data_IF_875835048460
#
_entry.id   IF_875835048460
#
_cell.length_a   1.000
_cell.length_b   1.000
_cell.length_c   1.000
_cell.angle_alpha   90.00
_cell.angle_beta   90.00
_cell.angle_gamma   90.00
#
_symmetry.space_group_name_H-M   'P 1'
#
loop_
_entity.id
_entity.type
_entity.pdbx_description
1 polymer ?
#
# COMPACT_ATOMS: atom_id res chain seq x y z
N UNK A 1 5.32 -3.31 7.65
CA UNK A 1 4.79 -2.96 6.53
C UNK A 1 3.85 -3.86 5.54
N UNK A 2 2.40 -2.88 4.75
CA UNK A 2 1.89 -3.39 4.31
C UNK A 2 1.71 -2.74 2.36
N UNK A 3 1.66 -3.38 1.56
CA UNK A 3 2.00 -2.66 0.06
C UNK A 3 0.36 -2.87 -0.56
N UNK A 4 0.16 -2.23 -1.63
CA UNK A 4 -0.91 -2.23 -2.69
C UNK A 4 -0.36 -1.49 -4.08
N UNK A 5 -0.31 -2.47 -4.95
CA UNK A 5 -0.01 -2.57 -6.33
C UNK A 5 -1.13 -2.54 -7.45
N UNK A 6 -1.31 -1.18 -8.02
CA UNK A 6 -2.22 -0.96 -9.48
C UNK A 6 -1.75 -1.24 -10.58
N UNK A 7 -0.19 -1.76 -10.25
CA UNK A 7 0.43 -2.71 -11.60
C UNK A 7 1.65 -2.81 -11.28
N UNK A 8 2.14 -3.99 -11.62
CA UNK A 8 3.04 -4.70 -11.28
C UNK A 8 4.73 -4.15 -11.88
N UNK A 9 5.53 -4.07 -11.17
CA UNK A 9 7.13 -3.92 -10.96
C UNK A 9 7.81 -4.83 -12.33
N UNK A 10 8.50 -4.36 -13.01
CA UNK A 10 9.12 -4.85 -14.23
C UNK A 10 10.83 -4.96 -13.80
N UNK A 11 11.53 -6.09 -13.14
CA UNK A 11 12.99 -5.79 -12.62
C UNK A 11 13.74 -5.69 -14.35
N UNK A 12 14.80 -4.90 -14.31
CA UNK A 12 15.42 -4.90 -15.58
C UNK A 12 15.96 -6.43 -15.68
N UNK A 13 16.52 -7.02 -15.32
CA UNK A 13 16.96 -8.32 -14.71
C UNK A 13 16.16 -9.42 -15.64
N UNK A 14 14.85 -9.36 -15.08
CA UNK A 14 14.15 -10.31 -15.74
C UNK A 14 13.32 -9.63 -16.89
N UNK A 15 12.67 -8.30 -17.32
CA UNK A 15 13.03 -7.77 -18.64
C UNK A 15 10.82 -7.81 -19.01
N UNK A 16 10.48 -8.55 -17.55
CA UNK A 16 8.71 -8.88 -17.73
C UNK A 16 8.21 -8.52 -16.25
N UNK A 17 6.75 -8.41 -16.18
CA UNK A 17 6.43 -8.15 -15.01
C UNK A 17 6.52 -9.30 -13.82
N UNK A 18 6.37 -8.86 -12.61
CA UNK A 18 6.27 -10.13 -11.81
C UNK A 18 5.18 -11.17 -11.78
N UNK A 19 4.09 -10.25 -11.89
CA UNK A 19 2.80 -10.97 -11.96
C UNK A 19 2.01 -9.86 -13.03
N UNK A 20 0.57 -10.30 -13.39
CA UNK A 20 -0.54 -9.75 -13.76
C UNK A 20 -1.79 -9.28 -13.15
N UNK A 21 -1.90 -8.05 -12.98
CA UNK A 21 -2.96 -7.20 -12.93
C UNK A 21 -4.29 -6.85 -13.61
N UNK A 22 -5.12 -7.43 -13.55
CA UNK A 22 -6.16 -6.72 -14.28
C UNK A 22 -6.76 -5.11 -14.43
N UNK A 23 -6.90 -4.12 -15.51
CA UNK A 23 -7.24 -2.99 -15.39
C UNK A 23 -8.29 -2.36 -14.61
N UNK A 24 -8.76 -3.50 -14.02
CA UNK A 24 -9.85 -2.39 -12.60
C UNK A 24 -9.67 -3.25 -11.35
N UNK A 25 -8.39 -4.57 -11.11
CA UNK A 25 -8.10 -4.65 -9.95
C UNK A 25 -6.93 -4.23 -9.60
N UNK A 26 -7.23 -4.26 -8.24
CA UNK A 26 -5.38 -3.91 -7.62
C UNK A 26 -5.20 -5.18 -6.56
N UNK A 27 -3.78 -5.19 -6.50
CA UNK A 27 -3.05 -6.58 -5.73
C UNK A 27 -2.75 -6.36 -4.39
N UNK A 28 -3.52 -6.76 -3.35
CA UNK A 28 -3.00 -6.29 -1.80
C UNK A 28 -1.87 -7.39 -1.42
N UNK A 29 -1.34 -6.40 -0.55
CA UNK A 29 -0.24 -7.03 0.38
C UNK A 29 0.94 -7.44 -0.47
N UNK A 30 1.38 -6.84 -1.48
CA UNK A 30 2.65 -6.81 -1.76
C UNK A 30 3.87 -7.13 -1.44
N UNK A 31 5.20 -7.53 -1.65
CA UNK A 31 6.63 -6.85 -0.84
C UNK A 31 6.99 -5.68 -1.31
N UNK A 32 8.19 -5.63 -0.64
CA UNK A 32 8.66 -3.95 -1.12
C UNK A 32 9.55 -4.27 -2.58
N UNK A 33 9.98 -5.82 -2.34
CA UNK A 33 10.44 -6.01 -3.71
C UNK A 33 9.67 -6.23 -5.03
N UNK A 34 8.91 -6.24 -5.19
CA UNK A 34 7.64 -6.12 -5.91
C UNK A 34 7.11 -7.55 -5.53
N UNK A 35 7.21 -8.67 -4.76
CA UNK A 35 6.63 -10.05 -4.61
C UNK A 35 5.19 -9.35 -4.75
N UNK A 36 4.25 -10.86 -5.47
CA UNK A 36 3.00 -11.29 -5.50
C UNK A 36 2.10 -10.77 -3.89
N UNK A 37 1.26 -10.20 -4.06
CA UNK A 37 0.00 -10.16 -2.80
C UNK A 37 -0.41 -11.11 -2.67
N UNK A 38 -1.24 -11.33 -1.32
CA UNK A 38 -2.18 -12.28 -0.86
C UNK A 38 -3.45 -12.27 -1.40
N UNK A 39 -4.12 -10.95 -2.00
CA UNK A 39 -5.38 -10.92 -2.27
C UNK A 39 -5.06 -10.05 -3.88
N UNK A 40 -6.35 -10.17 -4.64
CA UNK A 40 -6.87 -9.58 -5.27
C UNK A 40 -8.20 -8.56 -5.68
N UNK A 41 -8.39 -7.87 -5.78
CA UNK A 41 -9.82 -7.16 -5.64
C UNK A 41 -9.96 -5.96 -6.72
N UNK A 42 -11.13 -5.85 -6.75
CA UNK A 42 -11.71 -4.36 -8.05
C UNK A 42 -11.22 -2.96 -6.58
N UNK A 43 -10.55 -2.01 -7.88
CA UNK A 43 -10.63 -0.79 -7.40
C UNK A 43 -11.58 -0.40 -6.33
N UNK A 44 -11.03 0.08 -5.31
CA UNK A 44 -11.24 0.92 -4.36
C UNK A 44 -11.23 2.58 -4.24
N UNK A 45 -11.94 3.50 -3.34
CA UNK A 45 -11.65 5.09 -3.01
C UNK A 45 -10.04 4.98 -2.11
N UNK A 46 -9.61 6.02 -2.11
CA UNK A 46 -8.42 6.19 -1.59
C UNK A 46 -8.32 6.14 -0.36
N UNK A 47 -9.34 6.42 0.58
CA UNK A 47 -9.82 5.87 1.85
C UNK A 47 -9.67 4.73 2.39
N UNK A 48 -10.23 3.46 1.64
CA UNK A 48 -10.41 2.29 1.57
C UNK A 48 -9.14 0.97 1.40
N UNK A 49 -8.35 2.18 0.27
CA UNK A 49 -6.81 1.97 0.08
C UNK A 49 -6.20 1.86 1.25
N UNK A 50 -6.18 3.31 2.01
CA UNK A 50 -4.89 2.93 3.66
C UNK A 50 -5.74 2.18 4.50
N UNK A 51 -7.23 2.11 4.45
CA UNK A 51 -7.94 1.21 5.36
C UNK A 51 -7.28 -0.48 5.01
N UNK A 52 -6.69 -0.88 3.89
CA UNK A 52 -6.28 -2.14 3.37
C UNK A 52 -4.90 -1.88 4.10
N UNK A 53 -4.45 -1.25 4.19
CA UNK A 53 -2.74 -0.81 4.10
C UNK A 53 -2.56 -0.67 5.85
N UNK A 54 -3.17 -0.19 6.67
CA UNK A 54 -3.02 0.51 7.81
C UNK A 54 -3.61 -0.95 8.95
N UNK A 55 -5.10 -1.63 8.47
CA UNK A 55 -5.80 -2.68 9.19
C UNK A 55 -4.46 -3.93 9.70
N UNK A 56 -3.77 -4.35 8.85
CA UNK A 56 -3.00 -5.42 8.90
C UNK A 56 -2.15 -4.95 9.72
N UNK A 57 -1.20 -3.47 9.31
CA UNK A 57 -0.54 -3.09 10.09
C UNK A 57 -0.61 -3.02 11.64
N UNK A 58 -1.37 -2.23 11.96
CA UNK A 58 -2.22 -1.65 13.40
C UNK A 58 -2.72 -2.95 13.98
N UNK A 59 -3.15 -4.51 13.55
CA UNK A 59 -3.40 -5.55 14.39
C UNK A 59 -2.29 -5.97 14.88
N UNK A 60 -1.32 -6.24 13.51
CA UNK A 60 -0.21 -7.38 13.94
C UNK A 60 0.83 -6.30 15.23
N UNK A 61 0.90 -5.37 15.63
CA UNK A 61 1.55 -4.84 16.39
C UNK A 61 0.72 -3.83 17.51
N UNK A 62 1.25 -4.46 18.85
CA UNK A 62 0.37 -3.84 19.94
C UNK A 62 0.62 -2.62 20.41
N UNK A 63 -0.33 -1.42 19.77
CA UNK A 63 -0.26 -0.16 19.93
C UNK A 63 -1.31 0.37 21.06
N UNK A 64 -1.06 1.49 21.16
CA UNK A 64 -1.58 1.78 22.00
C UNK A 64 -2.12 3.28 22.04
N UNK A 65 -3.69 3.80 21.87
CA UNK A 65 -3.57 5.55 22.25
C UNK A 65 -2.76 6.01 22.97
N UNK A 66 -2.45 7.12 22.14
CA UNK A 66 -0.72 8.22 23.21
C UNK A 66 0.71 7.35 22.16
N UNK A 67 0.61 6.65 21.84
CA UNK A 67 1.76 5.79 21.16
C UNK A 67 2.41 7.08 20.32
N UNK A 68 3.65 6.86 20.35
CA UNK A 68 4.29 7.76 19.59
C UNK A 68 4.84 6.63 18.41
N UNK A 69 4.17 6.99 16.93
CA UNK A 69 4.74 6.01 16.17
C UNK A 69 5.03 6.81 14.56
N UNK A 70 6.30 6.40 13.88
CA UNK A 70 6.81 7.25 12.44
C UNK A 70 5.92 6.39 11.51
N UNK A 71 5.24 7.42 10.98
CA UNK A 71 4.63 7.14 9.78
C UNK A 71 5.58 7.19 8.24
N UNK A 72 5.64 6.21 7.27
CA UNK A 72 6.28 6.58 5.69
C UNK A 72 5.00 5.82 4.84
N UNK A 73 5.07 6.58 4.08
CA UNK A 73 3.90 6.16 2.78
C UNK A 73 5.19 6.07 1.35
N UNK A 74 5.18 4.98 0.95
CA UNK A 74 6.40 4.30 -0.17
C UNK A 74 5.73 4.71 -1.50
N UNK A 75 6.27 5.37 -2.19
CA UNK A 75 5.85 5.30 -3.52
C UNK A 75 6.24 4.29 -4.85
N UNK A 76 7.30 3.65 -4.29
CA UNK A 76 7.92 2.28 -4.77
C UNK A 76 8.63 2.52 -6.58
N UNK A 77 8.51 4.21 -6.46
CA UNK A 77 9.46 5.09 -7.45
C UNK A 77 8.01 5.19 -8.62
N UNK A 78 7.34 4.50 -8.58
CA UNK A 78 6.00 4.63 -9.73
C UNK A 78 4.78 5.32 -9.31
N UNK A 79 4.25 5.80 -8.01
CA UNK A 79 3.28 6.70 -8.19
C UNK A 79 3.78 8.23 -7.63
N UNK A 80 2.58 9.00 -8.53
CA UNK A 80 3.10 10.41 -8.18
C UNK A 80 2.93 10.92 -6.49
N UNK A 81 4.22 11.99 -6.52
CA UNK A 81 3.89 12.17 -5.47
C UNK A 81 2.35 12.95 -4.28
N UNK A 82 1.65 14.07 -5.40
CA UNK A 82 0.96 14.32 -4.91
C UNK A 82 -0.42 12.95 -4.45
N UNK A 83 -0.43 11.50 -4.68
CA UNK A 83 -1.20 11.25 -4.32
C UNK A 83 -0.63 10.41 -3.64
N UNK A 84 0.83 10.06 -3.09
CA UNK A 84 1.37 9.75 -1.49
C UNK A 84 0.93 10.94 -0.20
N UNK A 85 1.55 12.47 -1.13
CA UNK A 85 0.42 13.56 0.21
C UNK A 85 -0.91 13.03 0.30
N UNK A 86 -1.80 12.87 -0.51
CA UNK A 86 -3.15 12.55 -0.27
C UNK A 86 -2.95 10.88 0.92
N UNK A 87 -2.73 10.33 0.65
CA UNK A 87 -3.05 8.61 1.16
C UNK A 87 -2.22 9.33 2.67
N UNK A 88 -1.25 9.82 2.83
CA UNK A 88 -0.48 10.41 4.03
C UNK A 88 -1.39 11.19 5.33
N UNK A 89 -2.16 11.91 4.32
CA UNK A 89 -2.62 13.02 4.82
C UNK A 89 -3.86 11.72 5.59
N UNK A 90 -4.66 11.02 4.85
CA UNK A 90 -5.52 10.17 5.10
C UNK A 90 -5.08 9.41 6.38
N UNK A 91 -4.05 8.50 6.48
CA UNK A 91 -3.56 7.88 6.91
C UNK A 91 -2.81 8.60 8.25
N UNK A 92 -2.81 9.78 8.02
CA UNK A 92 -2.39 10.71 9.52
C UNK A 92 -3.63 10.58 10.25
N UNK A 93 -5.28 10.79 9.48
CA UNK A 93 -6.10 11.36 10.38
C UNK A 93 -6.81 9.95 10.84
N UNK A 94 -6.33 8.76 10.14
CA UNK A 94 -7.29 7.45 10.80
C UNK A 94 -6.36 7.33 12.24
N UNK A 95 -4.76 7.40 12.18
CA UNK A 95 -3.88 7.56 13.29
C UNK A 95 -4.51 8.06 14.25
N UNK A 96 -4.53 9.07 14.20
CA UNK A 96 -4.90 10.23 14.82
C UNK A 96 -6.02 9.98 15.99
N UNK A 97 -7.31 9.27 15.24
CA UNK A 97 -8.60 8.99 16.23
C UNK A 97 -8.29 8.28 17.30
#
# INVERSE_FOLDING_TARGET
>A
TMGVALTACTPPAKGEPLFEIGDDEIEVGIGIHGEPGRARQKWVPANEIVDLLLEPIVSDIPYSSGDDVALMVNGLGGTPISELYLLYGIAHEKLAA
#
